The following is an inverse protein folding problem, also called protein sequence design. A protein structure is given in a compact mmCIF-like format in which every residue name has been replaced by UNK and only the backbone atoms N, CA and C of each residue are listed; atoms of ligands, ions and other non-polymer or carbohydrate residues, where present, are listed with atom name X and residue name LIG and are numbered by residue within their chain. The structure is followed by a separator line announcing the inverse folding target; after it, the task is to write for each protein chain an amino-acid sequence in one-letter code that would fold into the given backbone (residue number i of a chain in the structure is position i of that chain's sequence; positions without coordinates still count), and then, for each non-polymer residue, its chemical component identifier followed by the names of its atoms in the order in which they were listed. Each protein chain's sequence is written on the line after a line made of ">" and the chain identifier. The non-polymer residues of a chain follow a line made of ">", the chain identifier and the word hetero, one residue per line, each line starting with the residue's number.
data_IF_841673202398
#
_entry.id   IF_841673202398
#
_cell.length_a   1.000
_cell.length_b   1.000
_cell.length_c   1.000
_cell.angle_alpha   90.00
_cell.angle_beta   90.00
_cell.angle_gamma   90.00
#
_symmetry.space_group_name_H-M   'P 1'
#
loop_
_entity.id
_entity.type
_entity.pdbx_description
1 polymer ?
#
# COMPACT_ATOMS: atom_id res chain seq x y z
N UNK A 1 -6.04 6.23 -9.93
CA UNK A 1 -6.30 6.28 -8.53
C UNK A 1 -6.18 4.88 -7.58
N UNK A 2 -6.27 4.50 -6.13
CA UNK A 2 -6.02 3.55 -5.63
C UNK A 2 -7.00 2.13 -5.90
N UNK A 3 -8.29 2.91 -6.25
CA UNK A 3 -9.29 1.45 -6.60
C UNK A 3 -8.96 0.77 -8.35
N UNK A 4 -8.03 1.12 -8.80
CA UNK A 4 -7.60 0.53 -9.98
C UNK A 4 -6.74 -0.20 -9.84
N UNK A 5 -5.81 -0.26 -8.61
CA UNK A 5 -4.61 -0.80 -8.53
C UNK A 5 -4.59 -1.98 -7.79
N UNK A 6 -5.90 -1.87 -6.52
CA UNK A 6 -6.34 -2.63 -5.94
C UNK A 6 -7.30 -3.77 -6.52
N UNK A 7 -8.10 -3.38 -7.25
CA UNK A 7 -8.85 -4.62 -8.17
C UNK A 7 -8.01 -5.44 -8.79
N UNK A 8 -6.82 -5.36 -9.29
CA UNK A 8 -6.05 -6.19 -10.09
C UNK A 8 -5.09 -7.52 -9.89
N UNK A 9 -5.53 -8.23 -8.62
CA UNK A 9 -5.33 -9.57 -8.68
C UNK A 9 -6.39 -10.51 -8.15
N UNK A 10 -5.99 -11.18 -9.62
CA UNK A 10 -6.55 -12.53 -9.57
C UNK A 10 -5.84 -13.86 -9.06
N UNK A 11 -6.70 -14.12 -7.39
CA UNK A 11 -6.37 -15.25 -7.32
C UNK A 11 -5.55 -16.35 -7.91
N UNK A 12 -4.58 -17.30 -7.66
CA UNK A 12 -3.62 -18.28 -8.16
C UNK A 12 -4.19 -19.14 -8.65
N UNK A 13 -5.68 -19.50 -8.00
CA UNK A 13 -6.44 -20.94 -8.08
C UNK A 13 -7.06 -21.26 -9.30
N UNK A 14 -6.82 -20.57 -10.32
CA UNK A 14 -8.13 -21.48 -11.32
C UNK A 14 -6.80 -21.58 -12.20
N UNK A 15 -5.73 -22.83 -12.06
CA UNK A 15 -4.87 -23.39 -12.93
C UNK A 15 -5.32 -24.95 -13.07
N UNK A 16 -6.64 -25.03 -13.00
CA UNK A 16 -6.93 -26.86 -12.85
C UNK A 16 -7.89 -27.01 -14.15
N UNK A 17 -8.45 -26.55 -15.42
CA UNK A 17 -8.98 -27.16 -16.11
C UNK A 17 -8.91 -26.56 -17.30
N UNK A 18 -7.70 -26.97 -17.75
CA UNK A 18 -6.79 -26.60 -19.41
C UNK A 18 -7.85 -27.37 -20.61
N UNK A 19 -8.31 -26.57 -21.42
CA UNK A 19 -8.65 -26.95 -22.38
C UNK A 19 -9.34 -25.76 -23.21
N UNK A 20 -7.93 -25.45 -24.18
CA UNK A 20 -8.61 -24.69 -25.45
C UNK A 20 -8.26 -22.82 -25.48
N UNK A 21 -8.60 -22.78 -23.90
CA UNK A 21 -8.72 -21.67 -23.37
C UNK A 21 -7.53 -20.59 -23.17
N UNK A 22 -6.23 -21.36 -22.71
CA UNK A 22 -5.13 -21.42 -23.11
C UNK A 22 -4.38 -19.81 -22.73
N UNK A 23 -4.83 -19.59 -24.74
CA UNK A 23 -4.02 -18.68 -25.68
C UNK A 23 -4.39 -16.94 -24.85
N UNK A 24 -5.62 -17.15 -24.32
CA UNK A 24 -6.00 -16.02 -23.53
C UNK A 24 -5.47 -15.36 -22.84
N UNK A 25 -5.03 -16.40 -21.76
CA UNK A 25 -4.49 -15.95 -20.38
C UNK A 25 -2.96 -15.70 -20.68
N UNK A 26 -2.04 -15.94 -21.70
CA UNK A 26 -0.70 -15.39 -21.26
C UNK A 26 -1.07 -14.12 -21.93
N UNK A 27 -1.83 -13.47 -22.61
CA UNK A 27 -1.77 -12.00 -23.24
C UNK A 27 -1.76 -10.82 -22.12
N UNK A 28 -2.25 -11.34 -21.08
CA UNK A 28 -2.13 -10.37 -20.13
C UNK A 28 -0.67 -10.80 -19.28
N UNK A 29 -0.07 -11.04 -19.43
CA UNK A 29 1.48 -11.68 -18.60
C UNK A 29 2.06 -10.78 -19.24
N UNK A 30 2.01 -10.27 -20.34
CA UNK A 30 2.83 -9.44 -21.23
C UNK A 30 2.92 -8.08 -20.31
N UNK A 31 1.57 -7.52 -20.43
CA UNK A 31 1.03 -6.47 -19.91
C UNK A 31 1.74 -6.27 -17.87
N UNK A 32 2.00 -7.23 -17.28
CA UNK A 32 2.15 -7.80 -15.82
C UNK A 32 3.63 -7.42 -16.15
N UNK A 33 4.22 -7.84 -17.32
CA UNK A 33 5.74 -8.30 -17.28
C UNK A 33 6.45 -6.40 -17.45
N UNK A 34 5.85 -5.99 -17.86
CA UNK A 34 6.20 -4.35 -18.69
C UNK A 34 5.55 -3.68 -17.39
N UNK A 35 4.77 -3.72 -16.69
CA UNK A 35 4.13 -3.02 -16.04
C UNK A 35 5.64 -3.08 -14.32
N UNK A 36 5.30 -4.17 -13.84
CA UNK A 36 6.56 -3.96 -13.08
C UNK A 36 7.99 -4.50 -13.46
N UNK A 37 8.16 -4.40 -14.65
CA UNK A 37 9.56 -3.56 -14.90
C UNK A 37 9.41 -1.99 -14.97
N UNK A 38 8.66 -1.21 -15.20
CA UNK A 38 8.21 -0.05 -15.10
C UNK A 38 8.06 0.57 -13.56
N UNK A 39 7.78 -0.83 -12.70
CA UNK A 39 7.44 0.15 -11.04
C UNK A 39 8.66 0.23 -10.17
N UNK A 40 9.61 -0.12 -10.53
CA UNK A 40 11.09 -0.31 -9.98
C UNK A 40 11.76 0.86 -9.32
N UNK A 41 11.61 1.79 -9.70
CA UNK A 41 12.67 3.04 -9.44
C UNK A 41 12.05 3.61 -7.86
N UNK A 42 13.49 3.11 -7.28
CA UNK A 42 13.82 4.12 -5.71
C UNK A 42 14.51 5.24 -6.32
N UNK A 43 13.45 6.60 -6.04
CA UNK A 43 14.41 7.54 -5.67
C UNK A 43 14.75 8.32 -4.85
N UNK A 44 14.40 7.62 -3.41
CA UNK A 44 15.05 8.06 -2.61
C UNK A 44 14.74 9.62 -2.19
N UNK A 45 13.88 10.30 -2.28
CA UNK A 45 12.81 11.22 -2.45
C UNK A 45 12.18 12.06 -1.15
N UNK A 46 11.91 13.33 -0.52
CA UNK A 46 10.79 13.62 0.38
C UNK A 46 9.16 13.20 -0.68
N UNK A 47 8.60 12.94 -0.13
CA UNK A 47 6.77 13.27 -0.57
C UNK A 47 6.92 14.96 -0.96
N UNK A 48 6.10 14.83 -1.89
CA UNK A 48 5.56 16.16 -2.31
C UNK A 48 4.74 16.70 -0.99
N UNK A 49 4.56 18.18 -0.52
CA UNK A 49 4.14 18.46 0.67
C UNK A 49 2.85 17.46 0.84
N UNK A 50 2.43 16.93 1.83
CA UNK A 50 1.17 16.68 3.04
C UNK A 50 0.68 17.52 3.48
N UNK A 51 -0.70 17.97 3.27
CA UNK A 51 -1.33 18.64 4.15
C UNK A 51 -1.42 17.81 5.91
N UNK A 52 -1.71 18.58 6.93
CA UNK A 52 -1.36 17.40 8.56
C UNK A 52 -2.63 17.12 8.58
N UNK A 53 -2.42 15.60 8.61
CA UNK A 53 -3.76 14.81 9.08
C UNK A 53 -4.74 15.41 10.58
N UNK A 54 -5.85 15.62 10.29
CA UNK A 54 -6.14 16.41 11.42
C UNK A 54 -7.46 15.02 11.93
N UNK A 55 -7.93 15.23 13.17
CA UNK A 55 -9.09 14.91 13.94
C UNK A 55 -10.27 14.69 13.19
N UNK A 56 -10.90 15.65 12.41
CA UNK A 56 -11.92 16.21 11.24
C UNK A 56 -11.75 15.09 10.26
N UNK A 57 -10.65 15.12 9.69
CA UNK A 57 -10.32 14.17 8.76
C UNK A 57 -10.43 12.61 8.82
N UNK A 58 -10.00 12.27 10.93
CA UNK A 58 -9.82 10.60 10.48
C UNK A 58 -11.21 10.98 10.86
N UNK A 59 -12.21 11.32 11.05
CA UNK A 59 -13.32 11.38 11.04
C UNK A 59 -14.40 11.08 9.69
N UNK A 60 -13.80 11.98 9.20
CA UNK A 60 -14.79 12.44 7.72
C UNK A 60 -13.40 12.84 6.97
N UNK A 61 -12.97 11.31 6.35
CA UNK A 61 -12.15 11.00 5.58
C UNK A 61 -12.28 11.70 4.39
N UNK A 62 -11.33 12.87 3.54
CA UNK A 62 -11.69 13.00 2.02
C UNK A 62 -11.89 11.68 1.17
N UNK A 63 -12.48 12.00 -0.15
CA UNK A 63 -13.27 10.92 -0.91
C UNK A 63 -11.77 9.58 -1.45
N UNK A 64 -10.95 10.49 -1.40
CA UNK A 64 -9.21 10.24 -2.53
C UNK A 64 -8.85 9.96 -1.17
N UNK A 65 -9.14 9.64 0.26
CA UNK A 65 -8.18 9.44 0.88
C UNK A 65 -8.74 7.85 2.11
N UNK A 66 -7.77 7.43 2.36
CA UNK A 66 -7.42 6.05 3.50
C UNK A 66 -6.94 6.32 4.34
N UNK A 67 -7.21 6.88 5.48
CA UNK A 67 -6.48 7.44 6.71
C UNK A 67 -6.15 6.25 7.77
N UNK A 68 -7.18 5.69 7.89
CA UNK A 68 -7.23 4.69 8.86
C UNK A 68 -7.21 3.02 8.39
N UNK A 69 -7.09 1.92 9.48
CA UNK A 69 -7.58 0.75 8.61
C UNK A 69 -8.26 0.31 7.80
N UNK A 70 -9.65 0.69 8.18
CA UNK A 70 -10.98 1.08 7.49
C UNK A 70 -11.32 1.69 6.70
N UNK A 71 -10.71 2.75 6.23
CA UNK A 71 -10.74 4.11 5.89
C UNK A 71 -11.74 5.09 7.17
N UNK A 72 -12.61 4.99 7.62
CA UNK A 72 -13.57 5.66 8.78
C UNK A 72 -13.50 4.85 10.09
N UNK A 73 -13.70 5.62 11.04
CA UNK A 73 -13.51 4.97 12.34
C UNK A 73 -14.88 3.98 13.04
N UNK A 74 -16.28 4.07 12.06
CA UNK A 74 -16.99 3.02 11.95
C UNK A 74 -16.72 1.57 11.06
N UNK A 75 -15.52 1.58 10.74
CA UNK A 75 -14.68 0.69 10.15
C UNK A 75 -15.74 -0.64 9.12
N UNK A 76 -16.37 0.58 8.26
CA UNK A 76 -16.83 0.38 6.93
C UNK A 76 -16.10 -0.91 6.30
N UNK A 77 -15.17 -0.02 5.57
CA UNK A 77 -13.81 -0.30 4.58
C UNK A 77 -14.47 -0.18 3.24
N UNK A 78 -15.57 1.07 3.02
CA UNK A 78 -16.14 1.79 2.09
C UNK A 78 -15.31 2.27 1.42
N UNK A 79 -15.19 2.32 -0.09
CA UNK A 79 -14.67 3.73 -0.86
C UNK A 79 -16.00 4.58 -1.19
N UNK A 80 -16.26 6.12 -1.34
CA UNK A 80 -16.81 6.68 -1.75
C UNK A 80 -16.90 6.79 -3.39
N UNK A 81 -15.43 6.20 -3.92
CA UNK A 81 -15.25 6.70 -5.25
C UNK A 81 -16.16 6.00 -6.13
N UNK A 82 -16.45 6.53 -7.39
CA UNK A 82 -17.18 5.76 -8.49
C UNK A 82 -16.51 5.94 -9.57
N UNK A 83 -15.31 5.73 -9.60
CA UNK A 83 -14.54 6.05 -11.32
C UNK A 83 -14.65 4.68 -11.79
N UNK A 84 -14.80 3.54 -11.12
CA UNK A 84 -14.93 2.20 -11.37
C UNK A 84 -16.09 1.78 -10.95
N UNK A 85 -16.86 1.31 -11.95
CA UNK A 85 -18.41 0.78 -11.71
C UNK A 85 -18.27 -0.57 -12.95
N UNK A 86 -19.97 -0.75 -12.73
CA UNK A 86 -20.15 -2.04 -13.24
C UNK A 86 -20.24 -1.82 -14.92
N UNK A 87 -20.03 -0.77 -15.69
CA UNK A 87 -20.15 -0.40 -17.16
C UNK A 87 -18.65 -0.66 -17.42
N UNK A 88 -17.78 -0.31 -16.56
CA UNK A 88 -16.24 0.04 -16.85
C UNK A 88 -15.12 -1.27 -16.10
N UNK A 89 -15.40 -1.88 -15.19
CA UNK A 89 -14.42 -2.35 -14.54
C UNK A 89 -14.06 -3.44 -15.36
N UNK A 90 -14.68 -4.30 -16.43
CA UNK A 90 -14.28 -5.03 -17.69
C UNK A 90 -12.59 -4.38 -17.94
N UNK A 91 -12.58 -3.21 -18.41
CA UNK A 91 -11.82 -2.53 -18.83
C UNK A 91 -10.58 -1.94 -17.86
N UNK A 92 -10.38 -2.59 -16.69
CA UNK A 92 -9.22 -2.15 -15.94
C UNK A 92 -8.05 -3.14 -16.81
N UNK A 93 -7.09 -1.71 -16.38
CA UNK A 93 -5.65 -2.61 -16.63
C UNK A 93 -4.96 -2.29 -15.35
N UNK A 94 -3.79 -3.39 -15.64
CA UNK A 94 -2.87 -2.93 -14.45
C UNK A 94 -1.93 -1.75 -14.33
N UNK A 95 -1.96 -0.71 -14.15
CA UNK A 95 -1.34 0.61 -13.91
C UNK A 95 0.44 0.04 -13.38
N UNK A 96 0.26 -0.53 -12.36
CA UNK A 96 2.10 -0.88 -11.82
C UNK A 96 1.90 -2.57 -11.02
N UNK A 97 3.08 -2.64 -10.78
CA UNK A 97 3.76 -3.96 -9.97
C UNK A 97 4.43 -3.73 -9.12
N UNK A 98 4.72 -3.95 -7.97
CA UNK A 98 6.07 -4.20 -6.83
C UNK A 98 6.06 -5.33 -6.43
N UNK A 99 7.58 -5.51 -5.99
CA UNK A 99 7.74 -6.55 -4.92
C UNK A 99 7.62 -6.29 -3.45
N UNK A 100 6.97 -7.30 -2.72
CA UNK A 100 6.82 -7.06 -1.63
C UNK A 100 8.33 -7.25 -0.54
N UNK A 101 8.86 -6.75 0.85
CA UNK A 101 9.70 -7.73 1.19
C UNK A 101 9.07 -9.08 1.41
N UNK A 102 10.00 -9.72 1.80
CA UNK A 102 10.30 -11.03 1.96
C UNK A 102 9.55 -11.52 3.00
N UNK A 103 8.64 -12.44 3.53
CA UNK A 103 8.12 -12.34 4.75
C UNK A 103 6.48 -12.54 5.05
N UNK A 104 5.68 -12.51 5.89
CA UNK A 104 4.48 -12.50 6.16
C UNK A 104 3.80 -10.75 5.74
N UNK A 105 3.60 -10.57 4.59
CA UNK A 105 2.67 -9.52 4.21
C UNK A 105 1.26 -9.28 4.26
N UNK A 106 0.88 -8.56 5.57
CA UNK A 106 -0.50 -8.23 6.00
C UNK A 106 -1.02 -6.79 6.35
N UNK A 107 0.06 -6.14 5.33
CA UNK A 107 -0.04 -4.80 5.70
C UNK A 107 -1.95 -4.08 4.98
N UNK A 108 -2.80 -3.01 5.67
CA UNK A 108 -3.74 -2.27 5.05
C UNK A 108 -2.63 -0.61 4.95
N UNK A 109 -2.75 -0.63 3.41
CA UNK A 109 -1.95 0.86 3.05
C UNK A 109 -2.84 1.85 3.62
N UNK A 110 -2.08 2.91 3.99
CA UNK A 110 -3.09 4.15 4.28
C UNK A 110 -2.77 4.92 2.94
N UNK A 111 -3.63 5.78 2.69
CA UNK A 111 -3.47 6.58 1.24
C UNK A 111 -3.94 8.09 1.85
N UNK A 112 -2.96 9.16 1.23
CA UNK A 112 -3.17 10.31 2.23
C UNK A 112 -2.44 11.82 0.70
N UNK A 113 -3.03 12.27 -0.06
CA UNK A 113 -2.97 12.80 -1.35
C UNK A 113 -1.99 12.37 -2.21
N UNK A 114 -2.69 11.31 -2.57
CA UNK A 114 -1.56 10.70 -3.73
C UNK A 114 -0.29 9.91 -3.24
N UNK A 115 0.15 9.82 -1.77
CA UNK A 115 1.33 9.05 -1.28
C UNK A 115 0.56 7.71 -0.53
N UNK A 116 0.75 6.36 -0.69
CA UNK A 116 0.77 5.28 -0.31
C UNK A 116 1.79 4.69 0.88
N UNK A 117 1.26 4.97 1.89
CA UNK A 117 2.11 4.14 3.30
C UNK A 117 1.76 2.69 3.46
N UNK A 118 2.78 2.13 3.55
CA UNK A 118 2.50 0.17 3.40
C UNK A 118 3.67 0.39 4.20
N UNK A 119 2.85 -1.21 5.24
CA UNK A 119 4.38 -1.63 6.06
C UNK A 119 4.78 -3.15 5.33
N UNK A 120 5.82 -3.31 5.90
CA UNK A 120 6.50 -4.50 5.92
C UNK A 120 6.82 -5.63 7.03
N UNK A 121 7.48 -6.75 7.20
CA UNK A 121 8.08 -7.03 7.84
C UNK A 121 8.91 -6.34 8.51
N UNK A 122 9.16 -7.64 9.85
CA UNK A 122 10.39 -6.61 10.21
C UNK A 122 10.41 -5.06 10.93
N UNK A 123 8.87 -4.61 10.90
CA UNK A 123 8.74 -2.95 11.41
C UNK A 123 9.33 -1.95 10.18
N UNK A 124 9.10 -2.28 8.65
CA UNK A 124 10.00 -1.14 7.88
C UNK A 124 8.14 -0.70 7.06
N UNK A 125 8.37 0.31 6.75
CA UNK A 125 7.25 1.02 6.21
C UNK A 125 8.32 1.41 4.61
N UNK A 126 7.20 1.52 3.26
CA UNK A 126 7.53 2.32 2.87
C UNK A 126 6.79 3.62 2.13
N UNK A 127 7.19 4.91 1.55
CA UNK A 127 6.18 5.86 1.09
C UNK A 127 6.12 5.43 -0.66
N UNK A 128 5.23 5.26 -1.20
CA UNK A 128 4.87 5.27 -3.09
C UNK A 128 3.88 6.05 -3.18
N UNK A 129 4.74 6.35 -4.27
CA UNK A 129 3.89 7.26 -5.31
C UNK A 129 2.61 6.45 -5.57
N UNK A 130 1.14 6.69 -5.39
CA UNK A 130 0.09 5.36 -5.22
C UNK A 130 -0.50 5.90 -7.02
N UNK A 131 0.10 6.54 -7.58
CA UNK A 131 0.01 6.57 -9.26
C UNK A 131 0.64 5.66 -9.95
N UNK A 132 2.03 6.02 -10.21
CA UNK A 132 3.38 5.00 -10.23
C UNK A 132 3.42 4.22 -9.92
N UNK A 133 3.39 3.90 -8.45
CA UNK A 133 4.10 2.32 -7.73
C UNK A 133 5.92 2.94 -7.17
N UNK A 134 6.34 4.54 -7.97
CA UNK A 134 7.39 4.66 -7.25
C UNK A 134 7.56 4.54 -5.73
N UNK A 135 8.77 3.63 -5.35
CA UNK A 135 9.18 3.79 -4.04
C UNK A 135 9.51 5.09 -3.85
N UNK A 136 9.19 6.03 -3.19
CA UNK A 136 9.95 7.47 -2.29
C UNK A 136 10.41 7.46 -1.32
N UNK A 137 10.57 7.20 -0.33
CA UNK A 137 11.26 6.43 1.20
C UNK A 137 11.10 5.27 1.26
N UNK A 138 11.89 4.52 2.25
CA UNK A 138 11.85 3.68 3.33
C UNK A 138 12.30 3.89 4.61
N UNK A 139 11.43 3.80 5.34
CA UNK A 139 12.06 3.61 6.74
C UNK A 139 12.49 1.68 7.21
N UNK A 140 13.26 1.67 8.10
CA UNK A 140 13.52 0.60 8.47
C UNK A 140 13.90 0.71 10.04
N UNK A 141 12.81 0.21 10.70
CA UNK A 141 13.40 -0.14 12.55
C UNK A 141 14.85 -0.84 12.66
N UNK A 142 15.47 -0.56 13.36
CA UNK A 142 16.43 -1.01 13.82
C UNK A 142 16.06 -1.82 15.46
N UNK A 143 16.24 -3.11 15.73
CA UNK A 143 16.03 -3.39 16.72
C UNK A 143 16.86 -3.19 18.04
N UNK A 144 16.85 -3.13 18.85
CA UNK A 144 17.91 -3.11 20.12
C UNK A 144 18.52 -4.59 20.43
N UNK A 145 20.10 -4.81 20.13
CA UNK A 145 20.88 -5.70 20.15
C UNK A 145 20.35 -7.43 21.32
N UNK A 146 19.23 -6.78 22.36
CA UNK A 146 18.54 -7.64 23.24
C UNK A 146 17.52 -7.67 23.01
N UNK A 147 16.90 -7.14 21.72
CA UNK A 147 15.59 -7.03 22.00
C UNK A 147 14.94 -8.77 21.99
N UNK A 148 14.20 -9.47 22.60
CA UNK A 148 13.05 -10.42 22.47
C UNK A 148 12.23 -10.26 21.18
N UNK A 149 11.91 -10.81 19.95
CA UNK A 149 10.75 -10.37 19.13
C UNK A 149 10.06 -11.14 18.72
N UNK A 150 8.78 -12.35 18.63
CA UNK A 150 8.52 -13.12 17.55
C UNK A 150 8.90 -13.03 16.09
N UNK A 151 8.98 -12.07 15.92
CA UNK A 151 8.56 -11.42 14.37
C UNK A 151 7.44 -11.44 13.45
N UNK A 152 7.14 -11.29 12.33
CA UNK A 152 5.82 -11.33 11.72
C UNK A 152 5.39 -9.92 11.21
N UNK A 153 4.37 -10.05 10.57
CA UNK A 153 4.01 -9.34 10.15
C UNK A 153 3.84 -8.09 10.79
N UNK A 154 4.27 -7.16 10.28
CA UNK A 154 3.68 -5.58 10.82
C UNK A 154 2.43 -5.20 9.75
N UNK A 155 1.42 -5.34 10.75
CA UNK A 155 0.29 -4.83 9.55
C UNK A 155 -0.35 -3.47 9.82
N UNK A 156 -0.23 -2.97 11.02
CA UNK A 156 -1.02 -1.08 10.91
C UNK A 156 0.32 0.02 11.29
N UNK A 157 0.14 0.80 10.80
CA UNK A 157 0.75 2.35 10.84
C UNK A 157 -0.60 3.17 11.44
N UNK A 158 -0.68 4.41 12.25
CA UNK A 158 -1.37 5.34 12.55
C UNK A 158 -0.99 6.70 11.57
N UNK A 159 -1.93 7.42 10.85
CA UNK A 159 -1.36 8.87 10.68
C UNK A 159 -1.90 9.58 11.09
N UNK A 160 -1.24 10.56 11.78
CA UNK A 160 -1.67 11.99 12.59
C UNK A 160 -1.11 13.07 12.46
N UNK A 161 -1.23 14.56 12.06
CA UNK A 161 -0.49 15.46 11.79
C UNK A 161 0.61 15.29 10.48
N UNK A 162 1.20 15.38 10.67
CA UNK A 162 2.74 14.82 9.47
C UNK A 162 3.70 14.03 9.67
N UNK A 163 3.07 12.67 10.87
CA UNK A 163 3.79 12.02 11.06
C UNK A 163 2.56 10.61 11.02
N UNK A 164 3.71 9.13 10.78
CA UNK A 164 3.14 8.06 10.73
C UNK A 164 3.93 7.54 12.22
N UNK A 165 2.97 6.79 12.68
CA UNK A 165 3.12 6.24 14.15
C UNK A 165 3.13 4.57 14.39
N UNK A 166 4.13 3.88 14.21
CA UNK A 166 4.32 2.37 14.50
C UNK A 166 4.69 1.90 15.58
N UNK A 167 3.85 0.94 16.37
CA UNK A 167 3.45 0.08 17.28
C UNK A 167 5.24 -0.87 16.93
N UNK A 168 6.22 -0.88 17.38
CA UNK A 168 7.37 -1.92 17.26
C UNK A 168 6.87 -3.43 17.51
N UNK A 169 7.97 -4.17 17.50
CA UNK A 169 7.89 -5.61 17.95
C UNK A 169 8.30 -6.03 19.81
N UNK A 170 9.41 -4.84 19.91
CA UNK A 170 9.85 -4.69 21.04
C UNK A 170 9.31 -3.71 21.93
N UNK A 171 7.74 -3.53 21.42
CA UNK A 171 6.84 -2.82 22.66
C UNK A 171 7.64 -1.30 22.33
N UNK A 172 8.18 -0.69 21.50
CA UNK A 172 8.25 0.56 21.43
C UNK A 172 6.69 1.48 20.33
N UNK A 173 7.13 2.63 20.60
CA UNK A 173 6.33 3.46 19.61
C UNK A 173 7.11 4.54 18.68
N UNK A 174 7.29 4.36 17.33
CA UNK A 174 8.04 5.41 16.85
C UNK A 174 7.29 6.26 15.77
N UNK A 175 7.89 7.57 16.14
CA UNK A 175 7.05 8.61 14.95
C UNK A 175 7.70 8.73 13.95
N UNK A 176 7.62 8.68 13.09
CA UNK A 176 8.66 8.89 11.23
C UNK A 176 7.47 10.02 11.06
N UNK A 177 8.41 11.20 10.35
CA UNK A 177 8.07 12.25 9.70
C UNK A 177 7.73 12.02 8.01
N UNK A 178 6.58 12.18 8.06
CA UNK A 178 5.55 11.66 6.44
C UNK A 178 6.22 11.98 5.48
N UNK A 179 7.00 13.23 5.22
CA UNK A 179 7.98 13.55 4.35
C UNK A 179 8.96 13.07 4.05
N UNK A 180 9.63 13.05 4.76
CA UNK A 180 11.33 12.24 4.86
C UNK A 180 11.76 10.84 5.21
N UNK A 181 10.41 9.90 5.58
CA UNK A 181 10.96 8.57 6.54
C UNK A 181 12.01 8.33 8.03
N UNK A 182 11.95 9.95 8.41
CA UNK A 182 13.00 10.07 9.36
C UNK A 182 12.15 10.01 10.97
#
# INVERSE_FOLDING_TARGET
>A
TLTDAVAAAPAADAAASAGDGEKRAWEGASGVAEAAASAGKWVNRETPPLSPVTESMLQNPPDGAWLSWRRTLDGQGYSPLSQVNRGNVGKLRLAWAMTMHEGSNQATPLVHEGVMFLTHPNNKIQAIDAATGDLIWEYSYSFPPDARTLGGPTRNIALYGNRLFLATYDAAIVAIDTRTGK
#
